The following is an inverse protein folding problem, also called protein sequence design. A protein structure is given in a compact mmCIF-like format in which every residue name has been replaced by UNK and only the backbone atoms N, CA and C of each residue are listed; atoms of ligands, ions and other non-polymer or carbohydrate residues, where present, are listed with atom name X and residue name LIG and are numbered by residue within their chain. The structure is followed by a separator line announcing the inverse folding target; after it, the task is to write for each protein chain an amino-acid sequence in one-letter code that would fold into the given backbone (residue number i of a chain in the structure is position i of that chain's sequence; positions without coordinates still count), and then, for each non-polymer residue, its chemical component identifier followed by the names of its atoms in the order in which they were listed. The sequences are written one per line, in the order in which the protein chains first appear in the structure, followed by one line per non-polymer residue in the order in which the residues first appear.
data_IF_768217579047
#
_entry.id   IF_768217579047
#
_cell.length_a   1.000
_cell.length_b   1.000
_cell.length_c   1.000
_cell.angle_alpha   90.00
_cell.angle_beta   90.00
_cell.angle_gamma   90.00
#
_symmetry.space_group_name_H-M   'P 1'
#
loop_
_entity.id
_entity.type
_entity.pdbx_description
1 polymer ?
#
# COMPACT_ATOMS: atom_id res chain seq x y z
N UNK A 1 40.01 -6.75 -10.39
CA UNK A 1 39.59 -5.40 -9.99
C UNK A 1 37.95 -5.37 -9.84
N UNK A 2 37.12 -5.76 -10.77
CA UNK A 2 35.61 -6.02 -10.75
C UNK A 2 35.12 -7.30 -10.23
N UNK A 3 35.50 -8.15 -9.78
CA UNK A 3 35.39 -8.69 -9.08
C UNK A 3 34.73 -8.50 -7.88
N UNK A 4 35.84 -7.63 -7.12
CA UNK A 4 36.25 -7.21 -5.65
C UNK A 4 34.69 -6.06 -5.89
N UNK A 5 34.42 -5.05 -7.06
CA UNK A 5 33.63 -3.97 -6.94
C UNK A 5 32.17 -4.54 -7.11
N UNK A 6 32.17 -5.85 -7.82
CA UNK A 6 30.70 -6.35 -7.67
C UNK A 6 30.34 -7.11 -6.50
N UNK A 7 31.28 -7.83 -6.10
CA UNK A 7 30.65 -8.17 -4.19
C UNK A 7 30.49 -7.40 -3.46
N UNK A 8 31.18 -5.87 -3.62
CA UNK A 8 30.88 -4.92 -2.70
C UNK A 8 29.44 -3.94 -2.93
N UNK A 9 29.10 -4.35 -4.54
CA UNK A 9 27.50 -4.15 -4.82
C UNK A 9 26.18 -5.24 -4.32
N UNK A 10 26.83 -6.53 -4.77
CA UNK A 10 25.96 -6.86 -4.17
C UNK A 10 25.22 -6.96 -2.86
N UNK A 11 26.72 -7.10 -1.61
CA UNK A 11 26.44 -6.61 -0.65
C UNK A 11 25.68 -5.40 0.04
N UNK A 12 26.18 -4.24 -0.91
CA UNK A 12 24.89 -2.93 -0.70
C UNK A 12 23.86 -3.52 -1.31
N UNK A 13 23.15 -3.79 -2.05
CA UNK A 13 22.08 -4.23 -2.48
C UNK A 13 21.38 -4.90 -1.37
N UNK A 14 22.18 -5.94 -0.80
CA UNK A 14 21.04 -6.62 0.12
C UNK A 14 20.76 -5.79 1.52
N UNK A 15 21.96 -4.68 1.68
CA UNK A 15 21.78 -4.13 2.93
C UNK A 15 20.03 -3.37 2.57
N UNK A 16 20.41 -2.86 1.06
CA UNK A 16 19.31 -2.02 0.75
C UNK A 16 17.96 -2.62 0.92
N UNK A 17 17.91 -4.10 0.41
CA UNK A 17 16.85 -4.52 0.14
C UNK A 17 16.20 -5.11 1.75
N UNK A 18 17.07 -5.11 2.53
CA UNK A 18 16.37 -5.41 4.51
C UNK A 18 16.00 -4.00 4.90
N UNK A 19 16.34 -2.75 4.25
CA UNK A 19 15.82 -1.30 4.74
C UNK A 19 14.36 -1.57 4.20
N UNK A 20 14.21 -1.73 2.96
CA UNK A 20 13.18 -1.62 2.08
C UNK A 20 12.10 -2.67 3.14
N UNK A 21 12.23 -3.71 3.31
CA UNK A 21 11.64 -4.66 3.92
C UNK A 21 11.31 -4.48 5.17
N UNK A 22 12.08 -3.50 5.96
CA UNK A 22 11.93 -3.23 7.07
C UNK A 22 11.42 -1.88 6.98
N UNK A 23 11.46 -0.79 5.87
CA UNK A 23 10.22 0.28 5.93
C UNK A 23 8.90 -0.03 5.59
N UNK A 24 8.60 -1.33 4.73
CA UNK A 24 7.45 -1.91 3.98
C UNK A 24 6.90 -2.25 5.62
N UNK A 25 7.23 -3.13 6.82
CA UNK A 25 6.79 -3.58 7.67
C UNK A 25 6.40 -2.74 8.82
N UNK A 26 7.20 -1.17 8.62
CA UNK A 26 6.91 -0.33 9.28
C UNK A 26 5.30 0.63 8.84
N UNK A 27 5.59 0.95 7.29
CA UNK A 27 4.07 1.22 6.52
C UNK A 27 2.62 0.56 6.78
N UNK A 28 2.92 -1.11 6.72
CA UNK A 28 2.02 -1.76 7.23
C UNK A 28 1.29 -1.59 8.64
N UNK A 29 2.60 -1.48 9.30
CA UNK A 29 1.74 -1.65 11.11
C UNK A 29 1.58 0.02 11.35
N UNK A 30 1.55 0.94 10.82
CA UNK A 30 1.06 2.51 10.25
C UNK A 30 -0.17 1.94 9.99
N UNK A 31 -0.82 1.29 8.66
CA UNK A 31 -1.83 1.34 7.78
C UNK A 31 -2.44 0.56 8.45
N UNK A 32 -2.64 -0.72 9.24
CA UNK A 32 -3.38 -1.57 9.68
C UNK A 32 -4.53 -0.70 10.40
N UNK A 33 -4.22 0.33 11.56
CA UNK A 33 -5.07 0.79 12.74
C UNK A 33 -5.88 1.97 11.82
N UNK A 34 -4.79 2.85 10.95
CA UNK A 34 -5.87 3.65 10.25
C UNK A 34 -7.02 3.43 8.88
N UNK A 35 -6.46 1.88 8.80
CA UNK A 35 -7.72 1.42 7.42
C UNK A 35 -9.11 1.13 8.77
N UNK A 36 -8.69 0.87 9.58
CA UNK A 36 -9.79 0.35 10.46
C UNK A 36 -10.47 1.55 11.11
N UNK A 37 -9.72 2.55 11.48
CA UNK A 37 -10.93 3.97 12.01
C UNK A 37 -10.88 4.13 10.91
N UNK A 38 -10.23 4.73 9.50
CA UNK A 38 -10.80 4.86 8.38
C UNK A 38 -12.16 4.45 7.60
N UNK A 39 -12.29 3.21 7.77
CA UNK A 39 -13.77 2.28 7.24
C UNK A 39 -14.73 2.65 9.07
N UNK A 40 -14.66 2.79 9.99
CA UNK A 40 -15.35 3.56 10.99
C UNK A 40 -15.87 4.92 10.62
N UNK A 41 -14.78 5.59 10.38
CA UNK A 41 -14.99 7.06 9.60
C UNK A 41 -16.28 7.44 8.94
N UNK A 42 -16.05 6.19 7.38
CA UNK A 42 -16.34 6.04 6.61
C UNK A 42 -18.04 5.56 7.06
N UNK A 43 -18.53 4.68 7.92
CA UNK A 43 -19.68 4.26 8.04
C UNK A 43 -20.04 4.70 9.23
N UNK A 44 -19.81 6.03 9.37
CA UNK A 44 -20.39 7.18 10.31
C UNK A 44 -21.09 8.39 9.24
N UNK A 45 -20.00 8.29 8.18
CA UNK A 45 -19.90 9.58 6.99
C UNK A 45 -21.43 8.93 6.77
N UNK A 46 -21.96 7.80 6.27
CA UNK A 46 -23.21 6.97 5.64
C UNK A 46 -23.84 7.32 6.81
N UNK A 47 -23.62 6.55 7.92
CA UNK A 47 -24.60 7.15 8.64
C UNK A 47 -25.43 8.38 9.05
N UNK A 48 -24.97 9.34 8.89
CA UNK A 48 -25.39 10.57 9.23
C UNK A 48 -25.69 11.18 7.84
N UNK A 49 -24.87 10.50 6.35
CA UNK A 49 -25.34 11.21 5.00
C UNK A 49 -26.99 10.72 4.35
N UNK A 50 -27.44 9.55 5.15
CA UNK A 50 -28.65 9.15 4.80
C UNK A 50 -29.80 8.87 6.03
N UNK A 51 -30.58 10.02 6.74
CA UNK A 51 -30.86 10.18 7.82
C UNK A 51 -32.42 9.75 7.54
N UNK A 52 -33.14 9.41 6.80
CA UNK A 52 -34.38 8.50 6.41
C UNK A 52 -34.20 7.20 6.61
N UNK A 53 -32.77 6.70 6.23
CA UNK A 53 -32.32 5.29 7.33
C UNK A 53 -32.03 5.03 8.40
N UNK A 54 -31.52 6.14 8.76
CA UNK A 54 -30.61 5.82 10.01
C UNK A 54 -31.73 6.34 10.93
N UNK A 55 -32.66 6.77 10.83
CA UNK A 55 -33.78 7.09 12.09
C UNK A 55 -34.35 6.14 12.28
N UNK A 56 -34.16 5.22 11.71
CA UNK A 56 -35.34 4.19 11.71
C UNK A 56 -34.24 2.97 12.72
N UNK A 57 -33.34 3.48 13.24
CA UNK A 57 -32.69 2.34 14.08
C UNK A 57 -32.75 3.05 15.58
N UNK A 58 -32.86 2.08 16.21
CA UNK A 58 -32.85 2.34 17.79
C UNK A 58 -31.20 2.18 18.27
N UNK A 59 -31.08 2.42 19.25
CA UNK A 59 -30.33 2.59 20.16
C UNK A 59 -29.26 1.11 20.20
N UNK A 60 -30.10 0.32 20.09
CA UNK A 60 -29.83 -1.45 19.84
C UNK A 60 -29.10 -1.77 18.44
N UNK A 61 -30.19 -1.37 17.65
CA UNK A 61 -29.65 -1.58 16.00
C UNK A 61 -28.25 -0.71 15.49
N UNK A 62 -28.35 0.65 15.77
CA UNK A 62 -27.04 1.75 16.12
C UNK A 62 -25.74 0.62 16.79
N UNK A 63 -26.20 0.22 17.92
CA UNK A 63 -24.57 -0.47 18.33
C UNK A 63 -24.37 -1.90 17.73
N UNK A 64 -25.31 -2.71 17.29
CA UNK A 64 -25.10 -3.67 16.68
C UNK A 64 -24.26 -3.62 14.44
N UNK A 65 -25.00 -2.40 14.23
CA UNK A 65 -24.53 -1.72 13.28
C UNK A 65 -22.66 -1.36 13.57
N UNK A 66 -22.50 -0.42 13.88
CA UNK A 66 -21.34 -0.35 14.92
C UNK A 66 -20.36 -1.78 14.82
N UNK A 67 -20.80 -2.53 15.66
CA UNK A 67 -19.96 -3.96 15.90
C UNK A 67 -19.58 -4.41 14.75
N UNK A 68 -21.02 -4.79 13.17
CA UNK A 68 -20.79 -5.06 12.01
C UNK A 68 -19.75 -4.54 11.38
N UNK A 69 -19.52 -3.38 11.47
CA UNK A 69 -18.59 -2.68 10.91
C UNK A 69 -17.22 -2.70 11.25
N UNK A 70 -17.05 -2.40 12.76
CA UNK A 70 -15.70 -2.96 13.09
C UNK A 70 -15.07 -4.23 12.85
N UNK A 71 -15.88 -5.44 12.64
CA UNK A 71 -15.77 -6.69 12.36
C UNK A 71 -15.07 -6.74 10.96
N UNK A 72 -15.95 -6.73 10.47
CA UNK A 72 -15.75 -6.22 8.81
C UNK A 72 -14.40 -5.63 8.69
N UNK A 73 -14.16 -4.38 9.09
CA UNK A 73 -13.39 -3.60 8.75
C UNK A 73 -11.75 -4.39 9.77
N UNK A 74 -11.86 -4.99 10.96
CA UNK A 74 -10.63 -5.86 11.42
C UNK A 74 -10.31 -7.14 10.78
N UNK A 75 -11.38 -7.51 9.92
CA UNK A 75 -11.12 -8.97 9.15
C UNK A 75 -10.42 -8.50 8.03
N UNK A 76 -10.83 -7.85 6.94
CA UNK A 76 -10.68 -7.32 5.18
C UNK A 76 -9.19 -6.24 5.62
N UNK A 77 -9.43 -5.56 6.70
CA UNK A 77 -7.84 -4.71 7.12
C UNK A 77 -6.78 -6.25 7.19
N UNK A 78 -6.78 -7.02 8.17
CA UNK A 78 -5.94 -8.10 8.40
C UNK A 78 -5.58 -8.98 7.28
N UNK A 79 -6.54 -9.55 6.31
CA UNK A 79 -6.48 -9.96 5.20
C UNK A 79 -5.43 -9.05 4.07
N UNK A 80 -6.09 -7.75 4.14
CA UNK A 80 -5.27 -6.75 3.24
C UNK A 80 -3.84 -6.94 3.63
N UNK A 81 -3.60 -6.39 4.79
CA UNK A 81 -2.17 -6.28 5.74
C UNK A 81 -1.31 -7.86 4.73
N UNK A 82 -2.08 -9.12 5.03
CA UNK A 82 -1.45 -10.21 4.71
C UNK A 82 -1.16 -10.29 3.36
N UNK A 83 -2.05 -10.18 2.44
CA UNK A 83 -1.96 -9.56 1.21
C UNK A 83 -0.74 -8.63 0.61
N UNK A 84 -0.45 -7.68 1.37
CA UNK A 84 0.98 -6.63 1.28
C UNK A 84 2.07 -6.34 1.73
N UNK A 85 1.66 -8.07 2.93
CA UNK A 85 3.32 -8.53 3.15
C UNK A 85 4.25 -8.88 2.07
N UNK A 86 3.80 -9.57 0.88
CA UNK A 86 4.38 -10.12 -0.25
C UNK A 86 5.03 -8.98 -0.95
N UNK A 87 6.75 -9.00 -0.58
CA UNK A 87 7.73 -8.12 -0.92
C UNK A 87 7.45 -7.84 -2.42
N UNK A 88 6.96 -8.51 -3.63
CA UNK A 88 7.24 -8.46 -4.38
C UNK A 88 6.44 -7.26 -5.14
N UNK A 89 5.25 -7.39 -4.15
CA UNK A 89 4.51 -6.07 -4.46
C UNK A 89 5.36 -4.45 -4.27
N UNK A 90 5.89 -4.41 -3.97
CA UNK A 90 7.19 -3.22 -3.80
C UNK A 90 7.92 -3.33 -4.21
N UNK A 91 8.60 -4.46 -4.43
CA UNK A 91 10.39 -4.34 -5.13
C UNK A 91 10.23 -4.06 -6.68
N UNK A 92 9.28 -5.00 -7.08
CA UNK A 92 9.08 -4.80 -8.55
C UNK A 92 8.31 -3.60 -9.29
N UNK A 93 8.42 -2.62 -8.78
CA UNK A 93 7.66 -1.31 -9.56
C UNK A 93 9.00 -0.67 -10.68
N UNK A 94 8.28 -0.52 -12.14
CA UNK A 94 8.86 0.31 -12.70
C UNK A 94 9.58 1.54 -12.31
N UNK A 95 10.33 2.17 -12.67
CA UNK A 95 11.31 3.17 -12.61
C UNK A 95 10.37 4.15 -13.32
N UNK A 96 10.23 5.45 -12.57
CA UNK A 96 9.86 6.37 -12.82
C UNK A 96 10.96 7.99 -12.94
N UNK A 97 10.51 8.75 -13.72
CA UNK A 97 11.64 9.62 -14.20
C UNK A 97 11.40 10.43 -12.92
N UNK A 98 9.56 10.57 -12.00
CA UNK A 98 9.71 11.63 -10.91
C UNK A 98 9.84 11.15 -10.37
N UNK A 99 10.04 11.80 -9.13
CA UNK A 99 10.38 11.25 -7.76
C UNK A 99 9.22 11.50 -6.95
N UNK A 100 8.82 9.51 -6.40
CA UNK A 100 7.69 9.44 -6.01
C UNK A 100 8.05 9.70 -4.59
N UNK A 101 6.64 9.96 -3.51
CA UNK A 101 6.65 10.84 -2.48
C UNK A 101 5.78 10.09 -1.38
N UNK A 102 5.05 9.26 -2.00
CA UNK A 102 3.33 8.88 -1.78
C UNK A 102 2.85 7.49 -1.79
N UNK A 103 2.44 6.91 -1.27
CA UNK A 103 1.89 5.73 -1.02
C UNK A 103 0.78 5.56 -2.21
N UNK A 104 0.21 6.58 -2.97
CA UNK A 104 -0.39 5.91 -4.07
C UNK A 104 0.32 6.13 -5.29
N UNK A 105 1.40 6.67 -5.34
CA UNK A 105 1.67 6.47 -6.11
C UNK A 105 2.51 4.79 -6.51
N UNK A 106 2.44 3.93 -5.62
CA UNK A 106 2.41 2.78 -5.73
C UNK A 106 0.94 2.04 -5.97
N UNK A 107 0.83 1.86 -7.34
CA UNK A 107 -0.49 1.85 -7.91
C UNK A 107 -1.45 0.67 -7.56
N UNK A 108 -0.25 -0.69 -7.24
CA UNK A 108 -1.12 -1.77 -6.89
C UNK A 108 -1.56 -2.16 -5.40
N UNK A 109 -0.15 -1.25 -4.57
CA UNK A 109 -0.35 -1.29 -2.94
C UNK A 109 -1.90 -0.42 -2.83
N UNK A 110 -1.81 0.73 -3.72
CA UNK A 110 -2.88 1.80 -3.41
C UNK A 110 -4.38 1.25 -3.90
N UNK A 111 -4.33 0.81 -4.90
CA UNK A 111 -5.77 -0.24 -5.65
C UNK A 111 -6.10 -1.07 -4.50
N UNK A 112 -5.49 -1.75 -3.77
CA UNK A 112 -5.60 -2.75 -2.85
C UNK A 112 -6.37 -1.74 -1.61
N UNK A 113 -5.78 -0.75 -1.12
CA UNK A 113 -5.88 -0.14 0.39
C UNK A 113 -7.16 0.60 0.00
N UNK A 114 -7.67 0.93 -1.52
CA UNK A 114 -8.44 1.56 -1.88
C UNK A 114 -9.73 0.50 -1.93
N UNK A 115 -9.56 -0.62 -2.23
CA UNK A 115 -10.57 -1.54 -2.50
C UNK A 115 -10.98 -2.46 -0.80
N UNK A 116 -9.89 -1.82 0.00
CA UNK A 116 -10.41 -2.65 1.23
C UNK A 116 -11.78 -1.99 1.63
N UNK A 117 -12.10 -0.70 1.49
CA UNK A 117 -13.04 0.36 1.64
C UNK A 117 -14.70 -0.94 1.19
N UNK A 118 -14.56 -1.01 -0.31
CA UNK A 118 -15.66 -1.81 -0.94
C UNK A 118 -16.15 -2.97 0.23
N UNK A 119 -15.56 -3.20 0.94
CA UNK A 119 -15.86 -4.54 1.81
C UNK A 119 -17.15 -4.32 2.85
N UNK A 120 -17.37 -3.07 2.96
CA UNK A 120 -17.86 -2.41 4.09
C UNK A 120 -19.48 -2.24 3.14
N UNK A 121 -19.84 -2.31 1.94
CA UNK A 121 -20.59 -2.48 1.01
C UNK A 121 -21.94 -3.69 1.44
N UNK A 122 -21.76 -4.64 1.87
CA UNK A 122 -22.23 -5.54 1.95
C UNK A 122 -22.87 -5.35 3.50
N UNK A 123 -22.18 -4.72 4.18
CA UNK A 123 -22.74 -4.21 5.85
C UNK A 123 -23.78 -3.00 5.71
N UNK A 124 -23.53 -2.22 4.55
CA UNK A 124 -24.62 -1.15 4.41
C UNK A 124 -26.13 -1.36 3.72
N UNK A 125 -25.38 -2.54 2.19
CA UNK A 125 -26.59 -3.37 1.86
C UNK A 125 -27.59 -3.71 2.62
N UNK A 126 -27.03 -4.75 4.14
CA UNK A 126 -27.74 -6.07 5.20
C UNK A 126 -28.59 -4.54 5.89
N UNK A 127 -28.21 -3.07 6.49
CA UNK A 127 -29.02 -2.18 7.12
C UNK A 127 -29.66 -1.35 6.21
N UNK A 128 -29.77 -1.48 4.63
CA UNK A 128 -30.92 -0.74 3.72
C UNK A 128 -30.30 0.59 3.31
N UNK A 129 -28.84 0.88 3.59
CA UNK A 129 -28.44 2.17 3.08
C UNK A 129 -28.40 1.85 1.19
N UNK A 130 -28.84 2.91 0.58
CA UNK A 130 -28.82 2.63 -0.88
C UNK A 130 -27.61 2.97 -1.54
N UNK A 131 -27.15 2.35 -2.87
CA UNK A 131 -25.79 3.00 -3.07
C UNK A 131 -25.95 4.27 -3.98
N UNK A 132 -25.26 5.08 -3.70
CA UNK A 132 -24.84 6.30 -4.69
C UNK A 132 -23.57 6.11 -5.20
N UNK A 133 -23.18 5.83 -6.49
CA UNK A 133 -22.27 5.61 -6.55
C UNK A 133 -21.18 7.08 -7.04
N UNK A 134 -20.57 6.74 -6.34
CA UNK A 134 -19.00 7.97 -6.08
C UNK A 134 -18.83 8.39 -7.98
N UNK A 135 -17.86 9.27 -7.96
CA UNK A 135 -17.14 10.48 -9.22
C UNK A 135 -16.21 8.62 -9.78
N UNK A 136 -15.56 7.73 -8.59
CA UNK A 136 -14.67 7.21 -8.68
C UNK A 136 -15.63 5.22 -9.00
N UNK A 137 -17.04 5.39 -9.16
CA UNK A 137 -17.59 4.17 -9.50
C UNK A 137 -17.88 3.34 -8.19
N UNK A 138 -17.26 3.79 -7.21
CA UNK A 138 -17.71 3.58 -6.21
C UNK A 138 -19.10 3.35 -5.44
N UNK A 139 -19.76 2.09 -5.25
CA UNK A 139 -21.12 2.53 -4.38
C UNK A 139 -21.64 2.99 -3.34
N UNK A 140 -20.94 3.68 -2.74
CA UNK A 140 -20.61 5.14 -1.65
C UNK A 140 -19.88 6.38 -1.77
N UNK A 141 -20.16 7.50 -2.46
CA UNK A 141 -18.78 8.41 -2.07
C UNK A 141 -18.72 8.58 -0.98
N UNK A 142 -19.13 8.72 -0.01
CA UNK A 142 -18.10 8.67 1.68
C UNK A 142 -17.44 7.78 1.74
N UNK A 143 -16.63 6.82 0.59
CA UNK A 143 -15.65 5.87 1.26
C UNK A 143 -14.74 5.73 -0.09
N UNK A 144 -14.70 7.00 -0.84
CA UNK A 144 -13.52 7.58 -1.80
C UNK A 144 -12.34 7.65 -0.75
N UNK A 145 -11.49 6.88 -0.75
CA UNK A 145 -10.15 7.13 -0.35
C UNK A 145 -9.70 7.56 -1.81
N UNK A 146 -9.12 8.76 -1.95
CA UNK A 146 -8.47 10.08 -3.45
C UNK A 146 -7.33 9.93 -2.88
N UNK A 147 -6.90 10.32 -1.84
CA UNK A 147 -5.14 10.91 -1.17
C UNK A 147 -4.98 9.90 -0.17
N UNK A 148 -4.05 9.71 0.37
CA UNK A 148 -3.19 9.06 1.32
C UNK A 148 -3.40 9.73 2.49
N UNK A 149 -3.87 11.06 2.60
CA UNK A 149 -3.99 12.57 3.56
C UNK A 149 -5.28 12.17 4.05
N UNK A 150 -6.30 11.70 3.16
CA UNK A 150 -7.35 11.51 3.66
C UNK A 150 -7.32 9.89 4.75
N UNK A 151 -6.43 8.94 5.03
CA UNK A 151 -6.17 8.47 6.13
C UNK A 151 -6.39 9.25 7.49
N UNK A 152 -6.60 8.41 8.72
CA UNK A 152 -6.66 9.13 10.08
C UNK A 152 -5.11 9.38 10.17
N UNK A 153 -4.52 10.67 11.04
CA UNK A 153 -2.85 10.88 11.55
C UNK A 153 -2.06 10.40 10.48
N UNK A 154 -1.90 10.41 9.15
CA UNK A 154 -1.09 10.03 8.08
C UNK A 154 0.14 11.07 7.90
N UNK A 155 0.38 11.06 8.63
CA UNK A 155 1.66 12.32 9.34
C UNK A 155 2.90 11.27 9.09
N UNK A 156 2.78 10.25 9.87
CA UNK A 156 3.82 9.62 10.18
C UNK A 156 3.77 8.24 8.60
N UNK A 157 2.75 7.73 8.28
CA UNK A 157 2.59 7.18 7.04
C UNK A 157 3.44 7.85 5.81
N UNK A 158 3.17 9.38 5.72
CA UNK A 158 3.67 10.18 4.61
C UNK A 158 5.06 9.86 4.43
N UNK A 159 5.78 9.90 6.11
CA UNK A 159 7.55 10.42 6.26
C UNK A 159 7.68 9.14 5.48
N UNK A 160 7.45 7.71 6.12
CA UNK A 160 7.61 6.11 6.38
C UNK A 160 7.61 6.17 4.62
N UNK A 161 6.45 6.50 3.32
CA UNK A 161 6.02 6.46 2.11
C UNK A 161 7.92 7.49 1.54
N UNK A 162 7.33 8.28 1.91
CA UNK A 162 9.06 8.72 0.81
C UNK A 162 10.57 8.57 1.54
N UNK A 163 10.34 8.12 2.90
CA UNK A 163 12.16 6.96 3.29
C UNK A 163 11.89 5.81 1.92
N UNK A 164 10.83 4.82 1.92
CA UNK A 164 10.84 3.98 1.27
C UNK A 164 11.20 4.18 -0.52
N UNK A 165 10.70 5.04 -0.86
CA UNK A 165 10.88 5.58 -2.09
C UNK A 165 12.61 6.14 -2.63
N UNK A 166 12.65 6.89 -1.89
CA UNK A 166 14.19 7.32 -1.26
C UNK A 166 14.76 5.86 -1.62
N UNK A 167 15.00 4.91 -0.37
CA UNK A 167 15.54 3.60 -0.44
C UNK A 167 15.30 2.22 -1.80
N UNK A 168 14.23 2.98 -2.13
CA UNK A 168 13.53 1.95 -3.71
C UNK A 168 14.48 2.23 -4.91
N UNK A 169 14.79 4.11 -4.57
CA UNK A 169 15.62 4.62 -5.55
C UNK A 169 17.11 4.00 -5.72
N UNK A 170 17.90 3.75 -4.41
CA UNK A 170 19.19 3.84 -4.47
C UNK A 170 18.97 2.29 -4.65
N UNK A 171 18.19 1.11 -4.21
CA UNK A 171 18.22 -0.29 -4.67
C UNK A 171 18.25 -0.21 -6.13
N UNK A 172 17.42 0.03 -6.61
CA UNK A 172 16.89 0.00 -8.12
C UNK A 172 18.36 0.64 -8.78
N UNK A 173 18.97 1.81 -8.64
CA UNK A 173 20.30 2.48 -8.93
C UNK A 173 21.30 0.85 -8.80
N UNK A 174 21.43 0.87 -7.74
CA UNK A 174 22.53 -0.10 -7.20
C UNK A 174 22.34 -1.40 -7.77
N UNK A 175 20.82 -2.42 -8.49
CA UNK A 175 21.06 -3.28 -9.00
C UNK A 175 21.25 -3.01 -10.84
N UNK A 176 20.73 -1.92 -10.87
CA UNK A 176 21.54 -1.64 -12.22
C UNK A 176 22.94 -1.77 -12.39
N UNK A 177 23.65 -0.96 -11.94
CA UNK A 177 24.97 -0.95 -11.20
C UNK A 177 25.46 -2.66 -11.42
N UNK A 178 25.18 -3.25 -10.60
CA UNK A 178 25.92 -4.44 -10.77
C UNK A 178 25.33 -5.37 -11.61
N UNK A 179 24.03 -5.16 -12.51
CA UNK A 179 23.82 -5.65 -13.41
C UNK A 179 24.59 -5.04 -14.84
N UNK A 180 25.02 -4.03 -14.73
CA UNK A 180 25.57 -3.47 -15.68
C UNK A 180 27.37 -3.93 -15.46
N UNK A 181 27.76 -4.62 -14.51
CA UNK A 181 29.37 -4.45 -14.19
C UNK A 181 29.51 -6.27 -14.46
N UNK A 182 28.12 -7.39 -14.23
CA UNK A 182 28.04 -8.12 -14.39
C UNK A 182 28.52 -8.87 -15.69
N UNK A 183 27.63 -7.86 -16.36
CA UNK A 183 27.66 -7.69 -18.05
C UNK A 183 28.72 -7.52 -18.94
N UNK A 184 29.77 -6.48 -18.12
CA UNK A 184 30.81 -6.17 -18.83
C UNK A 184 31.85 -7.15 -18.07
N UNK A 185 32.35 -7.97 -16.81
CA UNK A 185 33.02 -9.34 -16.77
C UNK A 185 32.71 -10.15 -18.02
N UNK A 186 31.29 -9.92 -17.76
CA UNK A 186 31.02 -12.20 -18.98
C UNK A 186 31.25 -11.21 -20.08
N UNK A 187 31.37 -10.33 -20.69
CA UNK A 187 31.71 -9.82 -22.04
C UNK A 187 33.40 -9.97 -22.26
N UNK A 188 33.97 -9.25 -21.05
CA UNK A 188 35.80 -9.87 -21.18
C UNK A 188 36.24 -11.23 -21.20
N UNK A 189 35.18 -11.70 -20.17
CA UNK A 189 35.14 -13.19 -20.21
C UNK A 189 34.92 -14.08 -21.06
N UNK A 190 34.41 -13.88 -22.00
CA UNK A 190 34.20 -14.04 -23.37
C UNK A 190 35.08 -14.37 -24.18
N UNK A 191 35.41 -12.40 -24.41
CA UNK A 191 36.53 -12.39 -25.26
C UNK A 191 37.59 -13.08 -25.23
N UNK A 192 38.44 -12.93 -23.82
CA UNK A 192 39.57 -14.07 -23.26
C UNK A 192 39.26 -15.53 -23.85
N UNK A 193 38.02 -16.18 -23.55
CA UNK A 193 37.71 -17.32 -24.37
C UNK A 193 37.94 -17.75 -25.88
N UNK A 194 37.76 -16.51 -26.46
CA UNK A 194 37.59 -15.99 -27.96
C UNK A 194 39.04 -16.29 -28.40
N UNK A 195 40.12 -15.33 -28.10
CA UNK A 195 41.35 -15.40 -28.17
C UNK A 195 42.39 -16.44 -27.53
N UNK A 196 41.99 -17.62 -26.97
CA UNK A 196 42.68 -18.97 -27.01
C UNK A 196 42.41 -19.71 -27.71
#
# INVERSE_FOLDING_TARGET
MESLKLAQLNERRSDLEDQLLELVSQILDELEPRLIEYCEQGAEKIFKAFPEVSSQFDKTRVLQFKRDVQACAKENTARLIGQLADEDYWVEETPSRRPKESLRQNTKVWEAVQNCLLTLVPVFKRYGYPTRTGVLGTPFRELELKEPEQLPRSEHLRLLSMKYWIALGKFQQTHQESLRLQRAVAHQTLEEIWQD
#
